data_IF_454632738263
#
_entry.id   IF_454632738263
#
_cell.length_a   1.000
_cell.length_b   1.000
_cell.length_c   1.000
_cell.angle_alpha   90.00
_cell.angle_beta   90.00
_cell.angle_gamma   90.00
#
_symmetry.space_group_name_H-M   'P 1'
#
loop_
_entity.id
_entity.type
_entity.pdbx_description
1 polymer ?
#
# COMPACT_ATOMS: atom_id res chain seq x y z
N UNK A 1 1.80 -8.77 1.37
CA UNK A 1 0.82 -9.27 1.02
C UNK A 1 -0.18 -9.34 2.61
N UNK A 2 -1.30 -9.56 2.48
CA UNK A 2 -2.24 -9.93 3.48
C UNK A 2 -3.03 -10.78 3.23
N UNK A 3 -2.95 -11.91 4.69
CA UNK A 3 -3.83 -13.32 3.81
C UNK A 3 -4.98 -13.49 4.83
N UNK A 4 -6.27 -13.34 5.10
CA UNK A 4 -6.58 -14.09 5.57
C UNK A 4 -7.51 -15.03 5.85
N UNK A 5 -7.55 -16.03 6.78
CA UNK A 5 -7.75 -17.08 7.07
C UNK A 5 -8.56 -17.08 8.69
N UNK A 6 -9.30 -18.73 8.94
CA UNK A 6 -10.21 -18.92 10.05
C UNK A 6 -9.48 -20.00 10.39
N UNK A 7 -9.93 -20.16 11.99
CA UNK A 7 -9.65 -21.19 12.23
C UNK A 7 -9.09 -22.59 12.01
N UNK A 8 -9.89 -22.68 11.36
CA UNK A 8 -9.61 -24.29 10.12
C UNK A 8 -8.77 -24.68 9.58
N UNK A 9 -8.42 -23.05 9.09
CA UNK A 9 -6.91 -23.31 7.87
C UNK A 9 -5.75 -23.14 8.79
N UNK A 10 -5.79 -22.44 10.01
CA UNK A 10 -4.71 -22.35 11.21
C UNK A 10 -3.39 -23.10 10.49
N UNK A 11 -3.73 -24.88 10.84
CA UNK A 11 -2.76 -25.52 10.83
C UNK A 11 -2.16 -25.73 9.01
N UNK A 12 -2.56 -24.91 8.18
CA UNK A 12 -2.09 -25.20 7.01
C UNK A 12 -1.86 -23.80 6.45
N UNK A 13 -1.78 -22.37 6.88
CA UNK A 13 -1.98 -21.36 6.75
C UNK A 13 -0.38 -20.68 6.43
N UNK A 14 0.60 -21.36 6.74
CA UNK A 14 2.18 -21.10 6.40
C UNK A 14 2.62 -21.78 5.28
N UNK A 15 2.33 -23.09 5.37
CA UNK A 15 2.66 -24.08 3.38
C UNK A 15 1.63 -23.05 2.51
N UNK A 16 0.62 -22.42 2.68
CA UNK A 16 -0.30 -21.39 1.78
C UNK A 16 0.50 -20.69 1.45
N UNK A 17 1.20 -19.83 2.89
CA UNK A 17 1.31 -18.52 2.37
C UNK A 17 3.04 -18.59 1.69
N UNK A 18 4.26 -19.97 2.14
CA UNK A 18 5.12 -20.32 1.16
C UNK A 18 5.15 -20.27 -0.03
N UNK A 19 3.96 -21.18 -0.80
CA UNK A 19 3.91 -21.37 -1.64
C UNK A 19 3.11 -20.06 -2.63
N UNK A 20 2.59 -19.22 -1.45
CA UNK A 20 1.91 -17.88 -2.56
C UNK A 20 3.87 -17.04 -2.72
N UNK A 21 4.84 -16.71 -2.12
CA UNK A 21 5.69 -16.50 -2.40
C UNK A 21 6.39 -16.71 -3.08
N UNK A 22 6.65 -18.09 -2.73
CA UNK A 22 7.37 -19.02 -4.17
C UNK A 22 7.18 -18.61 -5.72
N UNK A 23 5.92 -18.00 -5.95
CA UNK A 23 5.64 -16.95 -7.23
C UNK A 23 5.72 -16.04 -7.60
N UNK A 24 6.81 -15.41 -6.40
CA UNK A 24 7.29 -13.83 -6.64
C UNK A 24 8.63 -14.10 -6.05
N UNK A 25 9.10 -12.72 -7.14
CA UNK A 25 10.86 -12.27 -7.43
C UNK A 25 10.77 -10.88 -6.34
N UNK A 26 11.09 -11.89 -5.28
CA UNK A 26 11.61 -10.86 -4.20
C UNK A 26 13.19 -11.03 -3.13
N UNK A 27 13.44 -10.08 -2.52
CA UNK A 27 15.10 -10.71 -2.01
C UNK A 27 14.11 -11.73 -1.10
N UNK A 28 15.09 -12.96 -0.63
CA UNK A 28 14.84 -13.33 0.30
C UNK A 28 14.61 -13.06 2.00
N UNK A 29 15.54 -12.14 1.83
CA UNK A 29 16.02 -11.68 3.47
C UNK A 29 15.83 -10.54 3.62
N UNK A 30 14.61 -9.46 2.99
CA UNK A 30 13.74 -8.77 2.83
C UNK A 30 12.00 -9.38 3.46
N UNK A 31 11.99 -10.10 3.67
CA UNK A 31 10.62 -10.71 3.76
C UNK A 31 10.43 -10.66 5.57
N UNK A 32 9.19 -9.77 5.81
CA UNK A 32 8.67 -9.80 7.49
C UNK A 32 7.10 -10.02 7.20
N UNK A 33 6.91 -11.07 8.51
CA UNK A 33 6.03 -11.57 8.46
C UNK A 33 5.01 -11.06 10.28
N UNK A 34 3.69 -10.69 10.08
CA UNK A 34 3.32 -10.88 11.21
C UNK A 34 1.93 -11.06 11.27
N UNK A 35 1.36 -12.47 12.46
CA UNK A 35 0.21 -12.77 12.45
C UNK A 35 -0.21 -11.80 13.42
N UNK A 36 -2.29 -11.39 13.07
CA UNK A 36 -2.66 -10.24 13.71
C UNK A 36 -4.19 -10.79 13.47
N UNK A 37 -5.26 -10.36 14.63
CA UNK A 37 -5.95 -10.47 14.74
C UNK A 37 -6.87 -9.81 13.40
N UNK A 38 -7.91 -10.29 12.85
CA UNK A 38 -8.38 -9.37 11.01
C UNK A 38 -8.66 -7.99 11.39
N UNK A 39 -9.25 -7.65 12.98
CA UNK A 39 -9.88 -6.05 13.57
C UNK A 39 -8.55 -5.04 13.40
N UNK A 40 -7.08 -5.71 14.31
CA UNK A 40 -6.31 -5.22 14.40
C UNK A 40 -5.34 -4.75 12.79
N UNK A 41 -5.42 -5.50 12.26
CA UNK A 41 -4.76 -5.33 10.76
C UNK A 41 -5.80 -4.11 10.19
N UNK A 42 -7.16 -4.29 10.26
CA UNK A 42 -8.47 -2.88 9.72
C UNK A 42 -8.15 -1.64 10.34
N UNK A 43 -7.47 -1.34 11.94
CA UNK A 43 -7.15 -0.66 12.79
C UNK A 43 -5.84 -0.23 12.32
N UNK A 44 -4.79 -0.52 11.77
CA UNK A 44 -3.15 -1.24 11.83
C UNK A 44 -2.83 0.80 11.62
N UNK A 45 -3.50 1.78 11.01
CA UNK A 45 -3.21 3.26 11.00
C UNK A 45 -3.58 3.73 12.25
N UNK A 46 -4.25 3.55 13.03
CA UNK A 46 -4.65 3.95 14.13
C UNK A 46 -3.49 4.53 15.09
N UNK A 47 -2.62 3.75 15.22
CA UNK A 47 -1.77 3.63 15.61
C UNK A 47 -0.44 4.90 15.28
N UNK A 48 -0.41 5.01 14.07
CA UNK A 48 0.55 5.72 13.62
C UNK A 48 -0.38 7.26 13.86
N UNK A 49 -1.09 7.32 13.64
CA UNK A 49 -2.81 8.74 13.71
C UNK A 49 -1.95 9.27 15.10
N UNK A 50 -2.11 8.56 16.21
CA UNK A 50 -1.96 8.99 17.48
C UNK A 50 -0.45 9.60 17.77
N UNK A 51 0.84 8.85 16.79
CA UNK A 51 1.91 8.87 17.21
C UNK A 51 2.05 10.60 16.95
N UNK A 52 1.22 10.72 15.24
CA UNK A 52 1.70 12.11 14.62
C UNK A 52 0.69 13.36 15.24
N UNK A 53 -0.24 12.93 15.95
CA UNK A 53 -0.85 13.85 16.65
C UNK A 53 -0.40 14.37 17.95
N UNK A 54 0.83 13.51 18.77
CA UNK A 54 1.28 13.45 19.63
C UNK A 54 2.46 14.77 19.46
N UNK A 55 3.30 14.73 17.99
CA UNK A 55 4.29 14.92 17.66
C UNK A 55 3.37 16.43 16.98
N UNK A 56 1.99 16.58 17.13
CA UNK A 56 1.53 17.86 16.54
C UNK A 56 1.23 18.29 14.77
N UNK A 57 1.83 16.84 13.88
CA UNK A 57 2.67 16.36 12.25
C UNK A 57 1.08 16.00 11.84
N UNK A 58 -0.21 15.44 12.73
CA UNK A 58 -1.47 15.21 12.01
C UNK A 58 -2.16 16.15 11.69
N UNK A 59 -2.37 17.58 12.23
CA UNK A 59 -2.95 18.44 11.91
C UNK A 59 -2.77 19.43 10.95
N UNK A 60 -1.62 19.74 9.84
CA UNK A 60 -0.77 20.28 8.93
C UNK A 60 -1.34 19.80 8.12
N UNK A 61 -1.40 20.66 7.04
CA UNK A 61 -1.83 20.80 5.98
C UNK A 61 -1.08 19.31 5.37
N UNK A 62 -1.68 18.12 4.56
CA UNK A 62 -1.19 17.06 3.72
C UNK A 62 -1.80 17.61 1.95
N UNK A 63 -0.97 17.85 1.21
CA UNK A 63 -0.78 17.71 -0.04
C UNK A 63 -1.02 17.00 -0.95
N UNK A 64 -2.23 15.55 -0.41
CA UNK A 64 -1.83 14.25 -1.02
C UNK A 64 -2.11 14.63 -2.44
N UNK A 65 -1.50 13.54 -3.27
CA UNK A 65 -1.87 13.19 -4.58
C UNK A 65 -1.96 11.85 -4.90
N UNK A 66 -3.59 11.82 -5.42
CA UNK A 66 -4.12 10.31 -6.09
C UNK A 66 -4.46 10.37 -7.18
N UNK A 67 -4.04 9.18 -7.97
CA UNK A 67 -4.01 8.91 -9.03
C UNK A 67 -4.21 7.76 -9.61
N UNK A 68 -5.36 7.21 -10.09
CA UNK A 68 -5.37 6.08 -11.64
C UNK A 68 -4.54 6.58 -12.69
N UNK A 69 -3.50 5.13 -12.96
CA UNK A 69 -2.52 5.00 -13.85
C UNK A 69 -2.86 4.29 -14.70
N UNK A 70 -2.92 4.40 -16.06
CA UNK A 70 -3.01 3.04 -17.20
C UNK A 70 -1.77 2.42 -16.25
N UNK A 71 -1.56 1.54 -16.34
CA UNK A 71 -0.28 -0.13 -15.93
C UNK A 71 0.89 0.49 -16.71
N UNK A 72 0.72 1.12 -18.48
CA UNK A 72 1.29 1.04 -19.63
C UNK A 72 2.10 2.28 -18.91
N UNK A 73 1.96 3.44 -18.37
CA UNK A 73 2.38 4.47 -17.72
C UNK A 73 3.41 4.36 -16.51
N UNK A 74 3.40 3.28 -15.79
CA UNK A 74 3.75 3.16 -14.20
C UNK A 74 5.64 3.25 -14.32
N UNK A 75 6.29 2.93 -15.25
CA UNK A 75 7.17 3.28 -15.50
C UNK A 75 7.83 4.73 -15.49
N UNK A 76 7.00 5.72 -16.05
CA UNK A 76 7.40 7.02 -16.23
C UNK A 76 7.37 7.75 -15.08
N UNK A 77 6.38 7.11 -14.09
CA UNK A 77 5.86 7.63 -12.80
C UNK A 77 7.09 7.44 -11.97
N UNK A 78 7.37 6.37 -11.80
CA UNK A 78 8.64 6.05 -11.33
C UNK A 78 9.66 6.63 -11.08
N UNK A 79 10.01 6.84 -11.90
CA UNK A 79 11.39 7.75 -12.24
C UNK A 79 11.07 9.54 -11.83
N UNK A 80 10.25 9.71 -12.00
CA UNK A 80 9.50 11.08 -11.40
C UNK A 80 9.70 11.02 -9.88
N UNK A 81 8.77 10.21 -8.96
CA UNK A 81 8.97 9.86 -7.71
C UNK A 81 10.43 9.60 -7.16
N UNK A 82 10.81 8.63 -7.38
CA UNK A 82 12.58 8.67 -7.03
C UNK A 82 13.13 9.90 -7.21
N UNK A 83 12.77 11.32 -7.99
CA UNK A 83 13.72 12.32 -7.82
C UNK A 83 13.33 13.33 -6.83
N UNK A 84 11.93 13.02 -6.54
CA UNK A 84 11.61 14.05 -5.49
C UNK A 84 10.80 13.04 -4.16
N UNK A 85 12.02 13.18 -3.09
CA UNK A 85 11.56 12.40 -2.17
C UNK A 85 10.96 13.43 -1.08
N UNK A 86 9.07 12.49 -0.82
CA UNK A 86 8.34 12.73 -0.07
C UNK A 86 8.53 12.49 1.45
N UNK A 87 8.42 13.45 2.25
CA UNK A 87 8.58 12.75 3.83
C UNK A 87 7.35 12.02 4.30
N UNK A 88 6.54 11.82 3.16
CA UNK A 88 5.31 10.86 3.81
C UNK A 88 5.50 9.49 2.94
N UNK A 89 4.55 8.52 3.10
CA UNK A 89 4.25 7.32 2.75
C UNK A 89 3.92 6.99 0.98
N UNK A 90 4.90 6.58 0.22
CA UNK A 90 4.31 6.14 -1.50
C UNK A 90 3.62 5.06 -1.26
N UNK A 91 2.19 5.00 -1.85
CA UNK A 91 1.38 3.68 -2.44
C UNK A 91 1.55 3.44 -3.82
N UNK A 92 2.14 2.16 -4.00
CA UNK A 92 1.33 2.20 -5.78
C UNK A 92 1.59 0.74 -5.73
N UNK A 93 0.03 0.16 -6.18
CA UNK A 93 -0.55 -0.70 -6.31
C UNK A 93 -1.36 -1.19 -7.45
N UNK A 94 -1.48 -1.98 -8.05
CA UNK A 94 -2.14 -2.79 -9.37
C UNK A 94 -3.96 -2.79 -8.54
N UNK A 95 -4.51 -2.49 -9.40
CA UNK A 95 -6.27 -2.60 -9.48
C UNK A 95 -6.62 -3.52 -10.84
N UNK A 96 -7.63 -4.23 -10.62
CA UNK A 96 -8.15 -4.62 -11.73
C UNK A 96 -9.56 -3.89 -11.64
N UNK A 97 -9.49 -3.42 -12.65
CA UNK A 97 -10.57 -2.43 -13.14
C UNK A 97 -11.83 -3.02 -13.33
N UNK A 98 -11.87 -4.37 -13.93
CA UNK A 98 -13.15 -5.23 -14.30
C UNK A 98 -14.17 -5.43 -12.91
N UNK A 99 -13.76 -4.86 -12.11
CA UNK A 99 -14.40 -5.00 -10.86
C UNK A 99 -14.85 -3.77 -10.43
N UNK A 100 -14.49 -2.70 -10.89
CA UNK A 100 -15.00 -1.49 -10.63
C UNK A 100 -16.16 -1.08 -12.07
N UNK A 101 -15.96 -1.78 -12.99
CA UNK A 101 -16.80 -1.65 -14.14
C UNK A 101 -18.37 -1.82 -14.01
N UNK A 102 -19.45 -0.60 -13.51
CA UNK A 102 -20.23 -0.86 -13.88
C UNK A 102 -20.54 0.20 -15.70
N UNK A 103 -21.64 -0.68 -16.41
CA UNK A 103 -21.31 -0.65 -17.46
C UNK A 103 -20.83 0.39 -18.65
N UNK A 104 -19.62 0.83 -18.53
CA UNK A 104 -19.60 1.60 -19.74
C UNK A 104 -17.62 1.78 -20.02
N UNK A 105 -17.29 1.49 -21.00
CA UNK A 105 -16.05 1.89 -21.77
C UNK A 105 -14.64 1.63 -21.53
N UNK A 106 -13.73 0.98 -21.94
CA UNK A 106 -12.21 0.93 -21.93
C UNK A 106 -11.83 -0.01 -20.40
N UNK A 107 -11.58 -1.17 -20.49
CA UNK A 107 -10.80 -2.02 -19.36
C UNK A 107 -9.74 -1.78 -19.83
N UNK A 108 -8.90 -0.61 -19.07
CA UNK A 108 -7.88 -0.04 -18.68
C UNK A 108 -7.19 -1.14 -17.82
N UNK A 109 -6.14 -1.74 -17.83
CA UNK A 109 -5.30 -2.62 -16.62
C UNK A 109 -5.20 -1.03 -16.08
N UNK A 110 -5.81 -0.46 -14.95
CA UNK A 110 -5.25 0.30 -13.81
C UNK A 110 -4.73 0.40 -12.54
N UNK A 111 -3.56 1.18 -12.71
CA UNK A 111 -2.69 1.10 -11.44
C UNK A 111 -2.88 1.73 -10.63
N UNK A 112 -3.72 1.97 -9.30
CA UNK A 112 -3.83 2.86 -8.58
C UNK A 112 -2.33 3.02 -8.07
N UNK A 113 -1.60 4.89 -7.99
CA UNK A 113 -0.85 5.16 -7.29
C UNK A 113 -1.60 5.94 -6.34
N UNK A 114 -1.04 6.08 -5.07
CA UNK A 114 -1.43 7.05 -4.01
C UNK A 114 0.16 7.71 -3.35
N UNK A 115 0.13 8.87 -3.94
CA UNK A 115 1.15 9.29 -3.39
C UNK A 115 1.17 10.55 -2.36
N UNK A 116 1.18 9.63 -0.93
CA UNK A 116 0.94 10.77 0.33
C UNK A 116 2.03 11.62 0.70
N UNK A 117 2.50 13.07 0.42
CA UNK A 117 3.43 13.84 0.67
C UNK A 117 2.97 14.36 1.69
N UNK A 118 3.71 13.73 3.29
CA UNK A 118 3.58 14.45 4.15
C UNK A 118 4.89 15.36 4.25
N UNK A 119 5.27 16.23 4.07
CA UNK A 119 6.53 17.45 4.02
C UNK A 119 6.88 17.48 5.18
N UNK A 120 7.88 16.96 5.90
CA UNK A 120 8.66 17.40 6.53
C UNK A 120 9.10 18.38 6.44
N UNK A 121 8.30 19.58 6.97
CA UNK A 121 9.39 21.14 7.00
C UNK A 121 10.00 20.88 8.66
N UNK A 122 11.32 20.18 8.52
CA UNK A 122 11.49 20.56 9.23
C UNK A 122 12.86 21.90 9.46
N UNK A 123 11.87 22.99 9.52
CA UNK A 123 12.73 24.26 9.65
C UNK A 123 12.37 25.08 11.04
N UNK A 124 13.06 24.42 11.66
CA UNK A 124 12.76 24.72 13.14
C UNK A 124 14.11 24.45 14.37
#
# INVERSE_FOLDING_TARGET
MAKNYDDSAADSIDEVVEALWDKLSYIPASVFTTDLPYVDFLDRVHGPELQLRANGMWELPHPWLNLFLPASRIVDLDLGIRRNSTGGPILIYPNIACLVCLPCLACMHAALATLASSLMNAHG
#
